data_IF_613033758870
#
_entry.id   IF_613033758870
#
_cell.length_a   1.000
_cell.length_b   1.000
_cell.length_c   1.000
_cell.angle_alpha   90.00
_cell.angle_beta   90.00
_cell.angle_gamma   90.00
#
_symmetry.space_group_name_H-M   'P 1'
#
loop_
_entity.id
_entity.type
_entity.pdbx_description
1 polymer ?
#
# COMPACT_ATOMS: atom_id res chain seq x y z
N UNK A 1 1.23 -23.66 -27.51
CA UNK A 1 0.33 -23.58 -27.11
C UNK A 1 0.63 -21.96 -25.85
N UNK A 2 0.53 -20.73 -26.76
CA UNK A 2 1.13 -19.96 -25.67
C UNK A 2 -0.25 -19.94 -24.80
N UNK A 3 0.28 -19.93 -23.11
CA UNK A 3 -1.02 -19.86 -21.91
C UNK A 3 -0.99 -18.47 -21.96
N UNK A 4 -1.99 -17.77 -22.10
CA UNK A 4 -2.02 -15.92 -21.54
C UNK A 4 -1.94 -15.91 -19.66
N UNK A 5 -1.27 -15.44 -19.05
CA UNK A 5 -1.15 -15.63 -17.82
C UNK A 5 -1.85 -14.16 -17.58
N UNK A 6 -3.36 -14.70 -17.36
CA UNK A 6 -4.38 -13.25 -16.74
C UNK A 6 -3.71 -12.68 -15.45
N UNK A 7 -3.58 -11.75 -15.05
CA UNK A 7 -3.42 -10.64 -14.07
C UNK A 7 -4.91 -11.02 -13.17
N UNK A 8 -4.79 -12.15 -12.52
CA UNK A 8 -6.16 -12.12 -11.29
C UNK A 8 -5.84 -10.83 -10.47
N UNK A 9 -7.00 -10.25 -10.95
CA UNK A 9 -7.16 -8.86 -10.51
C UNK A 9 -8.48 -9.87 -9.03
N UNK A 10 -7.45 -9.96 -7.90
CA UNK A 10 -8.08 -10.61 -6.52
C UNK A 10 -7.46 -9.31 -5.77
N UNK A 11 -9.08 -9.49 -5.13
CA UNK A 11 -9.20 -8.18 -4.59
C UNK A 11 -9.25 -9.14 -2.97
N UNK A 12 -8.39 -9.39 -2.49
CA UNK A 12 -7.81 -9.79 -0.79
C UNK A 12 -8.37 -8.45 0.37
N UNK A 13 -9.00 -8.72 0.62
CA UNK A 13 -9.02 -7.58 1.80
C UNK A 13 -8.17 -8.23 2.50
N UNK A 14 -7.02 -7.12 2.72
CA UNK A 14 -6.32 -6.85 3.51
C UNK A 14 -6.46 -7.11 5.27
N UNK A 15 -5.80 -8.09 5.73
CA UNK A 15 -5.68 -8.93 6.72
C UNK A 15 -4.63 -7.82 7.45
N UNK A 16 -5.33 -7.08 8.49
CA UNK A 16 -4.78 -6.42 9.49
C UNK A 16 -4.07 -7.57 10.42
N UNK A 17 -2.53 -7.11 10.27
CA UNK A 17 -1.60 -7.89 11.39
C UNK A 17 -2.30 -7.69 12.57
N UNK A 18 -2.44 -8.96 12.84
CA UNK A 18 -2.82 -9.10 14.76
C UNK A 18 -1.74 -8.23 15.85
N UNK A 19 -2.77 -7.41 16.26
CA UNK A 19 -1.70 -6.11 17.12
C UNK A 19 -1.71 -4.72 15.78
N UNK A 20 -1.52 -5.07 15.28
CA UNK A 20 -2.23 -3.25 14.19
C UNK A 20 -3.18 -2.47 14.74
N UNK A 21 -3.17 -1.67 15.35
CA UNK A 21 -3.96 -0.66 15.43
C UNK A 21 -4.76 -0.52 14.23
N UNK A 22 -5.88 -0.80 13.69
CA UNK A 22 -6.81 -0.59 12.35
C UNK A 22 -6.53 0.52 11.95
N UNK A 23 -6.48 2.12 12.98
CA UNK A 23 -6.89 3.30 12.46
C UNK A 23 -5.20 3.93 11.99
N UNK A 24 -4.58 3.24 12.45
CA UNK A 24 -2.91 3.97 11.96
C UNK A 24 -2.56 3.69 10.64
N UNK A 25 -2.80 2.57 10.21
CA UNK A 25 -2.87 1.94 8.51
C UNK A 25 -4.16 2.40 7.65
N UNK A 26 -5.06 2.78 8.00
CA UNK A 26 -6.06 3.05 7.07
C UNK A 26 -6.51 5.04 6.63
N UNK A 27 -4.89 5.98 6.59
CA UNK A 27 -5.05 7.22 6.60
C UNK A 27 -4.82 7.26 4.54
N UNK A 28 -3.48 6.97 4.46
CA UNK A 28 -3.10 6.75 3.38
C UNK A 28 -3.56 5.63 2.16
N UNK A 29 -3.70 5.78 1.20
CA UNK A 29 -3.71 4.33 -0.35
C UNK A 29 -2.21 4.85 -0.62
N UNK A 30 -2.34 3.59 -1.59
CA UNK A 30 -1.21 3.50 -2.23
C UNK A 30 -0.78 4.66 -3.92
N UNK A 31 -2.50 4.87 -4.28
CA UNK A 31 -2.24 6.00 -5.17
C UNK A 31 -2.12 7.36 -4.72
N UNK A 32 -2.39 7.36 -3.61
CA UNK A 32 -1.87 9.04 -2.92
C UNK A 32 -0.46 9.03 -2.20
N UNK A 33 -0.27 7.81 -1.70
CA UNK A 33 1.15 7.53 -1.80
C UNK A 33 1.87 7.85 -3.03
N UNK A 34 2.02 7.54 -3.81
CA UNK A 34 2.64 7.85 -5.44
C UNK A 34 2.43 9.41 -5.51
N UNK A 35 0.89 10.06 -5.65
CA UNK A 35 0.84 11.35 -5.47
C UNK A 35 1.86 12.16 -4.69
N UNK A 36 2.34 11.71 -3.35
CA UNK A 36 3.13 12.70 -2.61
C UNK A 36 4.26 12.46 -2.99
N UNK A 37 4.75 11.31 -3.53
CA UNK A 37 6.37 11.33 -3.86
C UNK A 37 6.69 11.84 -5.07
N UNK A 38 5.28 12.14 -5.65
CA UNK A 38 5.47 12.98 -7.14
C UNK A 38 5.62 14.44 -6.57
N UNK A 39 5.17 14.84 -5.32
CA UNK A 39 5.32 16.13 -4.74
C UNK A 39 4.08 16.73 -4.83
N UNK A 40 2.89 16.54 -4.67
CA UNK A 40 1.55 17.17 -4.34
C UNK A 40 1.35 17.14 -3.36
N UNK A 41 0.79 18.21 -3.16
CA UNK A 41 0.95 18.87 -1.45
C UNK A 41 -0.44 18.74 -0.95
N UNK A 42 -1.56 18.43 -1.60
CA UNK A 42 -3.02 18.36 -0.96
C UNK A 42 -3.43 16.79 -0.85
N UNK A 43 -3.15 15.99 -0.36
CA UNK A 43 -2.85 14.83 -0.03
C UNK A 43 -3.44 14.13 1.50
N UNK A 44 -4.12 14.60 2.13
CA UNK A 44 -4.82 13.90 3.30
C UNK A 44 -5.86 13.26 2.88
N UNK A 45 -5.26 11.81 2.19
CA UNK A 45 -6.53 10.91 2.25
C UNK A 45 -6.38 10.42 3.94
N UNK A 46 -8.15 10.33 3.99
CA UNK A 46 -8.28 9.88 4.68
C UNK A 46 -9.59 8.85 4.39
N UNK A 47 -9.46 7.65 4.62
CA UNK A 47 -10.74 6.54 4.56
C UNK A 47 -11.89 7.48 5.63
N UNK A 48 -13.15 7.54 4.81
CA UNK A 48 -14.10 7.91 5.30
C UNK A 48 -14.42 6.68 6.06
N UNK A 49 -15.24 6.30 7.17
CA UNK A 49 -15.47 5.08 8.08
C UNK A 49 -16.94 4.69 7.27
N UNK A 50 -16.91 5.68 6.53
CA UNK A 50 -18.49 4.86 5.31
C UNK A 50 -18.06 5.05 3.85
N UNK A 51 -16.71 4.55 3.81
CA UNK A 51 -16.33 4.31 2.61
C UNK A 51 -15.03 3.96 2.79
N UNK A 52 -15.40 2.53 1.53
CA UNK A 52 -14.07 1.74 1.13
C UNK A 52 -12.96 3.07 0.66
N UNK A 53 -13.57 4.21 0.14
CA UNK A 53 -12.70 5.01 -0.89
C UNK A 53 -11.99 6.52 -0.06
N UNK A 54 -10.98 6.41 -0.28
CA UNK A 54 -10.91 8.03 0.32
C UNK A 54 -11.25 8.92 -0.79
N UNK A 55 -11.06 10.49 -0.64
CA UNK A 55 -11.73 11.22 -1.32
C UNK A 55 -11.21 11.60 -2.22
N UNK A 56 -9.92 11.47 -2.58
CA UNK A 56 -8.92 11.81 -3.70
C UNK A 56 -9.52 10.69 -4.96
N UNK A 57 -9.63 9.00 -4.43
CA UNK A 57 -10.17 8.05 -4.93
C UNK A 57 -11.45 8.30 -5.57
N UNK A 58 -12.39 8.83 -4.75
CA UNK A 58 -13.29 9.17 -4.92
C UNK A 58 -14.01 10.32 -6.50
N UNK A 59 -13.10 11.00 -6.04
CA UNK A 59 -13.33 12.05 -6.98
C UNK A 59 -12.53 11.65 -7.97
N UNK A 60 -11.79 10.84 -8.47
CA UNK A 60 -11.17 10.20 -9.24
C UNK A 60 -11.84 9.08 -10.05
N UNK A 61 -13.23 8.81 -9.31
CA UNK A 61 -13.88 7.39 -9.65
C UNK A 61 -12.75 6.52 -10.12
N UNK A 62 -11.91 5.96 -9.08
CA UNK A 62 -10.90 5.17 -8.96
C UNK A 62 -11.27 4.28 -8.01
N UNK A 63 -10.42 2.84 -8.41
CA UNK A 63 -10.30 1.99 -7.33
C UNK A 63 -9.35 2.75 -5.88
N UNK A 64 -9.59 2.63 -4.69
CA UNK A 64 -8.34 3.23 -3.81
C UNK A 64 -8.31 1.86 -3.60
N UNK A 65 -6.60 1.44 -3.15
CA UNK A 65 -5.75 0.82 -3.06
C UNK A 65 -5.38 0.87 -1.87
N UNK A 66 -5.65 -0.01 -0.67
CA UNK A 66 -4.45 0.49 0.85
C UNK A 66 -3.52 0.00 0.98
N UNK A 67 -2.54 0.58 1.68
CA UNK A 67 -1.44 0.02 1.57
C UNK A 67 -1.03 -1.26 1.73
N UNK A 68 -0.10 -1.84 1.39
CA UNK A 68 0.36 -3.00 1.76
C UNK A 68 1.02 -3.11 3.65
N UNK A 69 0.79 -4.46 4.34
CA UNK A 69 1.13 -4.11 5.51
C UNK A 69 2.51 -3.78 5.65
N UNK A 70 3.59 -4.60 4.38
CA UNK A 70 4.70 -4.46 5.13
C UNK A 70 5.97 -3.50 4.74
N UNK A 71 4.98 -2.14 4.17
CA UNK A 71 5.27 -0.91 4.17
C UNK A 71 5.19 -0.07 5.91
N UNK A 72 4.91 -0.74 6.82
CA UNK A 72 4.99 0.16 8.12
C UNK A 72 5.90 0.32 8.46
N UNK A 73 7.01 0.25 8.04
CA UNK A 73 8.29 1.13 8.85
C UNK A 73 8.21 2.30 7.86
N UNK A 74 8.41 2.28 6.52
CA UNK A 74 8.22 3.60 5.65
C UNK A 74 7.60 4.20 5.76
N UNK A 75 6.10 4.21 6.07
CA UNK A 75 4.91 4.28 6.54
C UNK A 75 5.40 5.53 7.97
N UNK A 76 5.54 4.40 8.72
CA UNK A 76 6.34 5.69 10.13
C UNK A 76 6.87 6.70 9.68
N UNK A 77 7.98 6.65 9.05
CA UNK A 77 8.71 7.28 8.33
C UNK A 77 8.21 8.55 7.51
N UNK A 78 7.14 8.30 7.00
CA UNK A 78 6.56 9.47 6.37
C UNK A 78 5.43 10.08 7.76
N UNK A 79 5.03 9.22 8.08
CA UNK A 79 3.96 9.86 9.28
C UNK A 79 4.83 10.68 10.06
N UNK A 80 6.26 10.36 10.35
CA UNK A 80 7.35 11.62 11.08
C UNK A 80 7.48 12.47 10.72
N UNK A 81 7.67 12.69 9.22
CA UNK A 81 8.15 13.82 7.95
C UNK A 81 6.65 14.57 8.27
N UNK A 82 5.50 14.28 8.14
CA UNK A 82 4.69 14.91 8.09
C UNK A 82 4.27 15.80 9.36
N UNK A 83 4.62 15.13 10.49
CA UNK A 83 4.15 15.89 11.93
C UNK A 83 5.49 16.54 12.22
N UNK A 84 5.91 16.91 11.36
CA UNK A 84 8.00 17.98 11.73
C UNK A 84 7.36 19.26 11.41
N UNK A 85 7.74 19.55 12.46
CA UNK A 85 7.77 21.58 13.00
C UNK A 85 9.47 22.04 12.80
N UNK A 86 9.94 22.51 11.96
CA UNK A 86 9.03 22.87 10.83
C UNK A 86 8.63 22.05 9.60
N UNK A 87 7.59 22.69 8.99
CA UNK A 87 7.11 21.20 7.99
C UNK A 87 8.10 21.50 6.86
N UNK A 88 8.80 20.25 6.49
CA UNK A 88 9.93 20.32 5.25
C UNK A 88 9.07 19.57 4.15
N UNK A 89 9.11 19.72 3.26
CA UNK A 89 8.26 18.80 1.95
C UNK A 89 8.81 18.39 1.49
N UNK A 90 10.14 18.31 1.30
CA UNK A 90 11.37 18.17 1.04
C UNK A 90 11.32 16.12 1.40
N UNK A 91 11.93 16.52 2.86
CA UNK A 91 11.72 15.08 3.94
C UNK A 91 10.03 14.15 3.22
N UNK A 92 9.27 14.72 3.12
CA UNK A 92 8.14 13.97 3.47
C UNK A 92 7.47 13.93 1.58
N UNK A 93 8.14 14.62 0.86
CA UNK A 93 8.33 13.72 -0.20
C UNK A 93 9.34 12.19 -0.35
N UNK A 94 10.44 12.59 0.28
CA UNK A 94 11.71 11.22 -0.05
C UNK A 94 11.18 10.46 0.96
N UNK A 95 10.24 10.00 1.90
CA UNK A 95 10.29 9.42 2.63
C UNK A 95 8.92 8.73 2.00
N UNK A 96 7.73 9.57 1.30
CA UNK A 96 7.09 8.98 0.82
C UNK A 96 7.66 8.44 -1.34
N UNK A 97 8.68 8.90 -1.55
CA UNK A 97 9.42 8.24 -2.87
C UNK A 97 10.07 6.70 -2.31
N UNK A 98 10.63 6.93 -1.21
CA UNK A 98 11.18 5.35 -0.15
C UNK A 98 10.35 3.97 -0.52
N UNK A 99 8.78 4.29 0.07
CA UNK A 99 7.86 3.83 0.75
C UNK A 99 7.11 3.58 -0.81
N UNK A 100 6.98 4.50 -1.69
CA UNK A 100 6.35 4.19 -3.10
C UNK A 100 7.74 3.01 -3.85
N UNK A 101 9.22 3.34 -3.46
CA UNK A 101 10.15 2.35 -4.26
C UNK A 101 10.08 0.84 -3.49
N UNK A 102 9.84 0.94 -2.25
CA UNK A 102 9.51 -0.18 -1.49
C UNK A 102 8.41 -1.49 -1.78
N UNK A 103 6.91 -0.26 -2.12
CA UNK A 103 5.85 -1.19 -2.95
C UNK A 103 6.01 -1.62 -4.30
N UNK A 104 7.00 -0.70 -5.18
CA UNK A 104 7.47 -1.06 -6.73
C UNK A 104 8.21 -2.53 -6.50
N UNK A 105 9.40 -2.49 -5.62
CA UNK A 105 10.35 -3.56 -5.32
C UNK A 105 9.69 -5.07 -5.29
N UNK A 106 8.84 -4.79 -4.07
CA UNK A 106 7.23 -5.67 -3.64
C UNK A 106 6.69 -6.30 -4.77
N UNK A 107 6.01 -5.15 -5.36
CA UNK A 107 5.10 -5.96 -6.70
C UNK A 107 5.81 -6.70 -7.95
N UNK A 108 7.27 -6.09 -8.40
CA UNK A 108 8.29 -7.03 -8.94
C UNK A 108 8.70 -7.99 -8.31
N UNK A 109 9.03 -8.41 -7.01
CA UNK A 109 9.57 -9.56 -6.90
C UNK A 109 8.42 -10.96 -6.12
N UNK A 110 7.27 -10.10 -6.42
CA UNK A 110 5.97 -11.02 -6.55
C UNK A 110 5.99 -12.00 -7.88
N UNK A 111 6.27 -13.38 -7.48
CA UNK A 111 6.28 -14.53 -9.07
C UNK A 111 5.00 -14.10 -9.68
N UNK A 112 5.05 -14.72 -10.99
CA UNK A 112 3.74 -14.39 -12.02
C UNK A 112 2.91 -15.89 -11.27
N UNK A 113 1.52 -15.81 -11.01
CA UNK A 113 1.29 -17.23 -11.00
C UNK A 113 0.62 -17.73 -12.00
N UNK A 114 0.32 -19.01 -12.41
CA UNK A 114 -0.11 -19.73 -13.91
C UNK A 114 -1.48 -19.99 -13.46
N UNK A 115 -1.61 -20.24 -11.73
CA UNK A 115 -2.84 -20.79 -11.18
C UNK A 115 -3.10 -20.49 -10.54
N UNK A 116 -4.59 -20.20 -9.58
CA UNK A 116 -4.81 -20.27 -8.12
C UNK A 116 -4.29 -20.61 -7.05
N UNK A 117 -4.26 -22.25 -7.43
CA UNK A 117 -3.13 -23.14 -5.96
C UNK A 117 -1.76 -22.90 -6.20
N UNK A 118 -1.14 -22.54 -7.55
CA UNK A 118 0.16 -21.51 -7.30
C UNK A 118 0.22 -20.06 -6.04
N UNK A 119 -0.64 -19.31 -6.56
CA UNK A 119 -0.50 -18.19 -5.35
C UNK A 119 -0.79 -18.97 -3.70
N UNK A 120 -2.21 -19.32 -3.94
CA UNK A 120 -2.44 -19.91 -2.43
C UNK A 120 -1.10 -20.15 -1.67
N UNK A 121 -0.60 -21.68 -2.30
CA UNK A 121 0.65 -21.63 -1.89
C UNK A 121 1.87 -20.90 -1.37
N UNK A 122 2.16 -19.95 -2.23
CA UNK A 122 2.97 -18.84 -1.93
C UNK A 122 2.54 -18.01 -0.84
N UNK A 123 1.35 -17.65 -0.92
CA UNK A 123 0.52 -16.71 0.45
C UNK A 123 1.06 -17.87 1.55
N UNK A 124 0.43 -19.18 1.44
CA UNK A 124 1.01 -20.21 2.62
C UNK A 124 2.02 -20.27 3.25
N UNK A 125 3.32 -20.55 2.02
CA UNK A 125 4.66 -20.74 2.30
C UNK A 125 4.49 -18.72 3.13
N UNK A 126 4.71 -17.75 2.78
CA UNK A 126 4.36 -16.71 3.61
C UNK A 126 4.44 -16.34 4.94
N UNK A 127 2.60 -16.37 4.93
CA UNK A 127 2.04 -16.84 6.58
C UNK A 127 3.00 -17.68 7.27
N UNK A 128 3.44 -18.70 7.17
CA UNK A 128 4.13 -19.50 7.68
C UNK A 128 5.70 -19.11 8.11
N UNK A 129 6.21 -18.42 6.98
CA UNK A 129 7.21 -17.55 7.34
C UNK A 129 7.29 -16.55 8.25
N UNK A 130 6.33 -15.77 8.21
CA UNK A 130 5.97 -14.65 9.35
C UNK A 130 5.71 -15.09 10.57
N UNK A 131 5.08 -16.35 11.13
CA UNK A 131 4.88 -17.31 12.02
C UNK A 131 5.88 -17.45 12.81
N UNK A 132 7.24 -17.38 12.56
CA UNK A 132 8.98 -17.65 13.00
C UNK A 132 9.75 -16.31 13.31
#
# INVERSE_FOLDING_TARGET
MSGRCVNSNLTLPILTPTGALSGAFRVLCLRCLRAKARGVKDHDCVLSPASSKCEYCTAQHSTCIPLPWFLDEEYRVLVTAEAADPWDLAAIKAAAAEANWMALVAAQSIPKFCSAAEHDSYEELHTTRAAI
#
